data_IF_670087253218
#
_entry.id   IF_670087253218
#
_cell.length_a   1.000
_cell.length_b   1.000
_cell.length_c   1.000
_cell.angle_alpha   90.00
_cell.angle_beta   90.00
_cell.angle_gamma   90.00
#
_symmetry.space_group_name_H-M   'P 1'
#
loop_
_entity.id
_entity.type
_entity.pdbx_description
1 polymer ?
#
# COMPACT_ATOMS: atom_id res chain seq x y z
N UNK A 1 24.23 4.67 -6.45
CA UNK A 1 24.51 5.65 -7.60
C UNK A 1 24.99 4.63 -8.52
N UNK A 2 24.77 4.43 -9.83
CA UNK A 2 25.02 3.11 -10.69
C UNK A 2 26.17 3.64 -11.27
N UNK A 3 27.10 4.22 -10.62
CA UNK A 3 28.25 5.35 -11.17
C UNK A 3 29.24 5.12 -12.55
N UNK A 4 29.29 3.60 -12.78
CA UNK A 4 29.95 3.03 -13.15
C UNK A 4 29.08 2.19 -14.74
N UNK A 5 27.42 1.97 -14.53
CA UNK A 5 27.16 2.03 -15.50
C UNK A 5 27.08 3.00 -16.97
N UNK A 6 26.97 2.63 -18.03
CA UNK A 6 27.02 3.73 -19.24
C UNK A 6 25.30 3.89 -19.47
N UNK A 7 24.28 2.81 -19.09
CA UNK A 7 23.02 2.79 -19.10
C UNK A 7 22.08 3.24 -17.47
N UNK A 8 21.15 4.06 -17.77
CA UNK A 8 19.98 4.04 -16.62
C UNK A 8 19.71 2.57 -16.22
N UNK A 9 19.51 2.40 -14.98
CA UNK A 9 18.77 1.32 -14.29
C UNK A 9 17.87 1.46 -15.35
N UNK A 10 16.72 0.84 -15.60
CA UNK A 10 15.02 0.34 -16.00
C UNK A 10 14.55 -0.45 -16.14
N UNK A 11 14.90 -1.89 -15.28
CA UNK A 11 14.17 -2.40 -14.46
C UNK A 11 14.59 -2.90 -13.01
N UNK A 12 13.59 -3.24 -11.90
CA UNK A 12 14.24 -4.07 -10.99
C UNK A 12 13.30 -5.66 -11.05
N UNK A 13 13.92 -6.39 -10.92
CA UNK A 13 13.61 -7.82 -10.93
C UNK A 13 13.14 -8.30 -9.23
N UNK A 14 12.26 -8.88 -9.47
CA UNK A 14 11.94 -9.13 -7.64
C UNK A 14 11.06 -10.56 -7.29
N UNK A 15 10.98 -10.70 -6.57
CA UNK A 15 10.61 -12.32 -6.07
C UNK A 15 9.31 -12.81 -7.36
N UNK A 16 8.99 -13.68 -7.37
CA UNK A 16 8.08 -14.27 -8.30
C UNK A 16 7.39 -14.41 -7.62
N UNK A 17 6.20 -14.15 -7.28
CA UNK A 17 5.01 -14.65 -6.55
C UNK A 17 3.49 -15.30 -7.18
N UNK A 18 3.81 -16.49 -7.05
CA UNK A 18 2.56 -17.36 -7.65
C UNK A 18 1.35 -17.14 -7.37
N UNK A 19 0.61 -16.54 -8.24
CA UNK A 19 -1.16 -16.68 -7.67
C UNK A 19 -1.52 -14.79 -7.60
N UNK A 20 -0.51 -13.97 -7.56
CA UNK A 20 -0.69 -12.57 -6.50
C UNK A 20 -2.26 -12.28 -7.56
N UNK A 21 -2.94 -11.89 -6.79
CA UNK A 21 -4.34 -10.71 -7.30
C UNK A 21 -4.17 -9.62 -6.31
N UNK A 22 -4.67 -8.55 -7.55
CA UNK A 22 -5.08 -7.47 -6.47
C UNK A 22 -6.15 -7.48 -5.86
N UNK A 23 -6.41 -6.32 -4.72
CA UNK A 23 -6.96 -6.05 -3.90
C UNK A 23 -8.34 -5.61 -4.46
N UNK A 24 -9.66 -6.26 -4.17
CA UNK A 24 -10.73 -6.26 -5.06
C UNK A 24 -11.90 -7.14 -4.21
N UNK A 25 -13.02 -6.84 -4.95
CA UNK A 25 -14.13 -7.48 -3.80
C UNK A 25 -14.27 -8.57 -3.71
N UNK A 26 -13.86 -9.59 -4.70
CA UNK A 26 -13.76 -10.95 -4.83
C UNK A 26 -12.50 -11.63 -3.93
N UNK A 27 -11.63 -10.73 -3.62
CA UNK A 27 -10.26 -10.80 -2.80
C UNK A 27 -9.91 -10.14 -1.65
N UNK A 28 -11.44 -9.81 -0.81
CA UNK A 28 -11.38 -8.73 0.02
C UNK A 28 -11.27 -9.57 1.26
N UNK A 29 -10.94 -9.76 2.07
CA UNK A 29 -11.19 -10.09 3.36
C UNK A 29 -10.78 -9.26 4.58
N UNK A 30 -11.40 -9.41 5.99
CA UNK A 30 -10.89 -8.38 7.17
C UNK A 30 -9.66 -8.55 7.23
N UNK A 31 -9.40 -10.16 7.27
CA UNK A 31 -7.91 -10.44 7.79
C UNK A 31 -6.74 -9.57 6.73
N UNK A 32 -7.24 -10.01 5.97
CA UNK A 32 -5.83 -9.36 4.60
C UNK A 32 -6.01 -7.77 4.98
N UNK A 33 -6.85 -6.88 5.22
CA UNK A 33 -6.99 -5.84 5.57
C UNK A 33 -6.38 -5.06 7.13
N UNK A 34 -6.35 -6.26 7.46
CA UNK A 34 -5.70 -6.34 9.09
C UNK A 34 -4.31 -6.08 8.74
N UNK A 35 -3.89 -6.96 8.23
CA UNK A 35 -2.58 -7.14 7.54
C UNK A 35 -2.00 -6.22 7.01
N UNK A 36 -2.86 -5.92 5.89
CA UNK A 36 -2.61 -4.20 5.33
C UNK A 36 -2.45 -3.50 6.19
N UNK A 37 -3.24 -2.50 7.41
CA UNK A 37 -2.81 -2.01 8.08
C UNK A 37 -1.42 -2.01 8.73
N UNK A 38 -0.81 -3.08 9.75
CA UNK A 38 -0.27 -3.91 10.15
C UNK A 38 1.53 -3.45 9.00
N UNK A 39 1.35 -3.92 7.85
CA UNK A 39 2.26 -3.60 7.25
C UNK A 39 2.55 -2.11 7.09
N UNK A 40 1.21 -0.99 6.71
CA UNK A 40 1.55 0.43 6.48
C UNK A 40 2.23 0.89 8.03
N UNK A 41 1.46 0.41 9.17
CA UNK A 41 2.13 0.55 10.78
C UNK A 41 3.82 0.53 10.57
N UNK A 42 4.24 -0.76 10.01
CA UNK A 42 5.33 -0.80 10.38
C UNK A 42 6.34 -0.18 9.28
N UNK A 43 5.87 0.25 8.04
CA UNK A 43 6.56 1.01 7.21
C UNK A 43 6.40 2.28 7.60
N UNK A 44 5.67 3.06 8.22
CA UNK A 44 5.77 4.15 9.03
C UNK A 44 6.11 4.47 9.81
N UNK A 45 6.46 3.55 10.63
CA UNK A 45 7.08 3.24 11.79
C UNK A 45 8.51 3.40 11.81
N UNK A 46 8.90 3.19 10.59
CA UNK A 46 10.01 3.31 9.75
C UNK A 46 10.70 4.54 9.01
N UNK A 47 9.39 5.41 9.43
CA UNK A 47 9.76 7.05 9.09
C UNK A 47 9.18 7.30 7.79
N UNK A 48 8.93 6.14 6.83
CA UNK A 48 8.67 6.07 5.09
C UNK A 48 6.97 6.46 5.41
N UNK A 49 6.51 6.95 4.18
CA UNK A 49 5.53 7.59 3.77
C UNK A 49 5.02 6.87 2.58
N UNK A 50 4.15 5.77 1.90
CA UNK A 50 3.80 5.57 0.96
C UNK A 50 3.57 6.59 -0.27
N UNK A 51 2.94 7.48 -0.16
CA UNK A 51 2.16 8.35 -0.80
C UNK A 51 1.47 7.88 -2.28
N UNK A 52 0.99 6.53 -2.30
CA UNK A 52 0.45 6.18 -3.49
C UNK A 52 -0.01 4.90 -2.96
N UNK A 53 -1.41 4.86 -1.83
CA UNK A 53 -2.09 3.79 -1.20
C UNK A 53 -3.21 3.58 -2.34
N UNK A 54 -3.11 3.23 -3.57
CA UNK A 54 -4.16 2.93 -4.27
C UNK A 54 -4.23 1.79 -4.52
N UNK A 55 -5.29 0.69 -4.59
CA UNK A 55 -5.93 -0.75 -4.75
C UNK A 55 -5.13 -1.79 -5.82
N UNK A 56 -4.42 -0.91 -6.94
CA UNK A 56 -3.45 -1.46 -7.89
C UNK A 56 -1.93 -2.03 -6.93
N UNK A 57 -1.67 -1.80 -5.90
CA UNK A 57 -0.54 -1.55 -5.45
C UNK A 57 -0.75 -2.48 -3.58
N UNK A 58 -2.19 -2.82 -3.78
CA UNK A 58 -2.29 -3.70 -2.68
C UNK A 58 -2.63 -5.41 -2.93
N UNK A 59 -1.68 -6.05 -3.04
CA UNK A 59 -1.54 -7.55 -3.61
C UNK A 59 -2.03 -8.26 -2.73
N UNK A 60 -2.70 -9.51 -3.34
CA UNK A 60 -3.08 -10.44 -2.07
C UNK A 60 -2.60 -11.98 -2.85
N UNK A 61 -2.13 -13.10 -1.85
CA UNK A 61 -1.15 -14.08 -2.41
C UNK A 61 -2.31 -15.35 -1.84
N UNK A 62 -2.20 -16.82 -2.38
CA UNK A 62 -2.92 -17.57 -2.00
C UNK A 62 -2.16 -18.06 -0.44
N UNK A 63 -3.14 -17.56 0.38
CA UNK A 63 -3.19 -17.71 1.88
C UNK A 63 -3.45 -16.51 2.50
N UNK A 64 -2.25 -16.16 3.19
CA UNK A 64 -2.62 -15.14 4.49
C UNK A 64 -1.26 -13.99 4.43
N UNK A 65 -0.38 -14.21 3.01
CA UNK A 65 0.71 -13.18 2.47
C UNK A 65 -0.04 -12.38 2.21
N UNK A 66 0.09 -10.37 2.12
CA UNK A 66 -0.09 -9.53 1.64
C UNK A 66 1.22 -8.89 1.16
N UNK A 67 1.35 -8.40 0.55
CA UNK A 67 2.06 -7.45 -0.26
C UNK A 67 1.64 -6.32 -1.15
N UNK A 68 2.18 -5.01 -0.01
CA UNK A 68 2.65 -3.97 -0.92
C UNK A 68 3.84 -3.37 -1.64
N UNK A 69 3.32 -3.14 -2.91
CA UNK A 69 3.78 -3.13 -4.19
C UNK A 69 4.17 -1.28 -4.59
N UNK A 70 5.42 -1.00 -5.24
CA UNK A 70 5.17 0.25 -5.81
C UNK A 70 5.13 1.44 -4.76
N UNK A 71 6.87 1.54 -4.46
CA UNK A 71 7.36 2.91 -3.90
C UNK A 71 7.78 4.08 -4.58
N UNK A 72 7.90 4.71 -5.61
CA UNK A 72 7.85 5.58 -6.93
C UNK A 72 7.26 6.79 -5.97
N UNK A 73 6.28 6.67 -5.16
CA UNK A 73 6.18 8.45 -5.01
C UNK A 73 5.91 8.64 -3.15
N UNK A 74 6.95 6.71 -2.46
CA UNK A 74 7.63 7.32 -1.34
C UNK A 74 8.66 8.02 -1.05
N UNK A 75 8.07 8.96 0.43
CA UNK A 75 8.91 9.80 1.43
C UNK A 75 9.33 9.39 2.51
N UNK A 76 10.93 9.58 2.83
CA UNK A 76 11.56 9.60 4.03
C UNK A 76 11.84 10.28 4.88
N UNK A 77 11.47 9.97 6.00
CA UNK A 77 11.70 10.97 6.95
C UNK A 77 12.73 11.32 7.77
N UNK A 78 13.74 11.88 8.42
CA UNK A 78 14.67 11.74 9.42
C UNK A 78 14.51 12.07 11.17
N UNK A 79 14.45 10.84 11.74
CA UNK A 79 13.80 11.11 12.72
C UNK A 79 13.84 11.91 14.14
N UNK A 80 15.37 12.76 13.46
CA UNK A 80 15.86 14.02 14.31
C UNK A 80 15.29 15.50 14.02
N UNK A 81 14.64 15.43 12.44
CA UNK A 81 14.25 16.54 12.20
C UNK A 81 12.74 16.65 11.49
N UNK A 82 12.15 15.19 11.46
CA UNK A 82 11.11 15.43 11.03
C UNK A 82 9.74 16.39 11.82
N UNK A 83 9.10 16.49 11.30
CA UNK A 83 7.97 17.81 11.95
C UNK A 83 7.02 17.04 12.37
N UNK A 84 6.07 17.95 13.23
CA UNK A 84 4.75 17.25 13.68
C UNK A 84 4.06 17.24 12.42
N UNK A 85 4.27 17.97 11.54
CA UNK A 85 2.83 18.05 10.07
C UNK A 85 3.75 16.53 9.49
N UNK A 86 4.67 15.93 9.33
CA UNK A 86 5.02 15.42 7.83
C UNK A 86 4.77 13.78 9.39
N UNK A 87 5.01 14.01 10.53
CA UNK A 87 4.53 13.03 11.91
C UNK A 87 2.80 12.54 11.23
N UNK A 88 2.04 13.36 10.87
CA UNK A 88 0.53 13.36 10.85
C UNK A 88 0.50 13.05 9.63
N UNK A 89 0.82 13.25 8.37
CA UNK A 89 1.09 12.72 6.82
C UNK A 89 1.26 10.83 7.39
N UNK A 90 2.21 10.64 7.97
CA UNK A 90 2.85 9.38 8.18
C UNK A 90 1.46 8.66 9.16
N UNK A 91 0.76 9.18 9.78
CA UNK A 91 -0.57 8.82 10.46
C UNK A 91 -1.76 8.93 9.81
N UNK A 92 -1.60 9.61 8.62
CA UNK A 92 -2.66 9.89 7.53
C UNK A 92 -2.85 8.56 6.73
N UNK A 93 -1.07 8.12 6.08
CA UNK A 93 -1.01 6.62 5.43
C UNK A 93 -1.79 5.65 6.12
N UNK A 94 -1.72 5.30 7.42
CA UNK A 94 -2.47 4.54 8.67
C UNK A 94 -3.60 4.37 8.38
N UNK A 95 -4.16 5.69 8.47
CA UNK A 95 -5.88 6.23 8.31
C UNK A 95 -6.35 5.23 7.38
N UNK A 96 -6.00 5.99 5.83
CA UNK A 96 -6.22 5.40 4.57
C UNK A 96 -6.46 4.65 4.46
N UNK A 97 -5.69 3.81 4.71
CA UNK A 97 -5.74 2.02 4.26
C UNK A 97 -6.78 1.67 5.22
N UNK A 98 -7.43 1.81 6.69
CA UNK A 98 -8.10 1.52 7.47
C UNK A 98 -9.39 2.28 6.84
N UNK A 99 -9.39 2.99 6.44
CA UNK A 99 -10.73 3.62 6.04
C UNK A 99 -10.73 2.73 4.30
N UNK A 100 -9.85 2.49 3.38
CA UNK A 100 -10.06 1.71 2.63
C UNK A 100 -10.48 0.07 2.65
N UNK A 101 -10.23 -0.24 3.72
CA UNK A 101 -10.95 -1.69 4.38
C UNK A 101 -12.38 -1.30 4.87
N UNK A 102 -12.76 -0.32 5.70
CA UNK A 102 -13.75 0.00 6.06
C UNK A 102 -14.95 0.01 4.98
N UNK A 103 -14.40 0.64 3.37
CA UNK A 103 -15.59 1.18 2.44
C UNK A 103 -15.22 0.06 1.69
N UNK A 104 -14.19 -0.86 1.47
CA UNK A 104 -14.48 -2.27 0.90
C UNK A 104 -15.45 -3.03 1.49
N UNK A 105 -15.29 -3.33 2.73
CA UNK A 105 -15.91 -4.06 3.25
C UNK A 105 -17.99 -3.64 2.86
N UNK A 106 -18.23 -2.73 2.96
CA UNK A 106 -19.52 -1.94 2.33
C UNK A 106 -19.60 -2.92 0.86
N UNK A 107 -18.64 -2.29 0.08
CA UNK A 107 -18.77 -2.39 -1.67
C UNK A 107 -19.31 -3.70 -1.67
N UNK A 108 -18.44 -5.00 -0.52
CA UNK A 108 -18.50 -6.45 -1.09
C UNK A 108 -19.81 -6.78 -0.20
N UNK A 109 -20.84 -6.23 0.30
CA UNK A 109 -21.83 -6.19 0.81
C UNK A 109 -22.80 -6.20 -0.17
N UNK A 110 -22.34 -4.65 -1.21
CA UNK A 110 -23.30 -4.49 -2.33
C UNK A 110 -23.18 -4.94 -3.34
N UNK A 111 -22.20 -5.74 -3.52
CA UNK A 111 -21.45 -6.25 -4.57
C UNK A 111 -21.02 -5.95 -5.71
N UNK A 112 -20.36 -4.48 -5.71
CA UNK A 112 -19.79 -3.58 -6.23
C UNK A 112 -19.29 -2.13 -6.17
N UNK A 113 -18.25 -1.39 -6.36
CA UNK A 113 -17.37 -0.23 -6.04
C UNK A 113 -18.62 0.64 -5.93
N UNK A 114 -18.63 1.16 -4.79
CA UNK A 114 -18.85 2.63 -4.87
C UNK A 114 -18.76 2.99 -3.62
N UNK A 115 -17.98 3.10 -2.52
CA UNK A 115 -17.90 3.41 -1.84
C UNK A 115 -16.00 3.60 -1.86
N UNK A 116 -15.61 2.74 -2.27
CA UNK A 116 -14.21 2.60 -2.26
C UNK A 116 -13.87 2.72 -3.60
N UNK A 117 -14.63 3.92 -4.72
CA UNK A 117 -14.08 3.48 -6.26
C UNK A 117 -12.98 4.44 -6.09
N UNK A 118 -12.61 5.79 -5.40
CA UNK A 118 -11.86 6.92 -5.01
C UNK A 118 -10.15 5.82 -5.43
N UNK A 119 -10.63 4.84 -4.41
CA UNK A 119 -9.15 4.39 -4.11
C UNK A 119 -8.90 3.19 -5.47
N UNK A 120 -9.67 2.81 -6.01
CA UNK A 120 -9.52 2.23 -7.70
C UNK A 120 -9.31 3.27 -8.95
N UNK A 121 -9.73 4.40 -8.81
CA UNK A 121 -8.99 5.57 -9.74
C UNK A 121 -7.49 5.72 -9.86
N UNK A 122 -7.21 6.18 -10.93
CA UNK A 122 -6.04 6.50 -11.68
C UNK A 122 -5.51 7.86 -11.01
#
# INVERSE_FOLDING_TARGET
>A
MFINDTELPSAIFIEYIPDMRQLHLDTFSKDRMARFVQAIKAITAALVMHNDLKARNFMVTPGERVVLLDFDRAKTYDKNTITAEQQEWLREDVQIVQDLGRLLEMDVAEGRLNHSYIYFCT
#
